data_IF_777414946654
#
_entry.id   IF_777414946654
#
_cell.length_a   1.000
_cell.length_b   1.000
_cell.length_c   1.000
_cell.angle_alpha   90.00
_cell.angle_beta   90.00
_cell.angle_gamma   90.00
#
_symmetry.space_group_name_H-M   'P 1'
#
loop_
_entity.id
_entity.type
_entity.pdbx_description
1 polymer ?
#
# COMPACT_ATOMS: atom_id res chain seq x y z
N UNK A 1 2.65 17.29 17.82
CA UNK A 1 2.60 16.10 16.85
C UNK A 1 1.68 15.28 16.82
N UNK A 2 0.96 14.62 15.44
CA UNK A 2 -0.62 14.03 15.37
C UNK A 2 -0.38 12.97 16.42
N UNK A 3 -1.59 12.63 16.79
CA UNK A 3 -2.09 11.51 17.46
C UNK A 3 -1.91 10.35 16.71
N UNK A 4 -1.56 8.98 17.15
CA UNK A 4 -2.31 7.85 16.22
C UNK A 4 -3.37 7.93 15.93
N UNK A 5 -4.49 8.24 16.64
CA UNK A 5 -5.75 7.95 16.71
C UNK A 5 -6.25 9.02 15.61
N UNK A 6 -5.84 9.99 15.56
CA UNK A 6 -6.24 11.25 14.31
C UNK A 6 -5.26 10.67 12.71
N UNK A 7 -3.91 10.46 12.98
CA UNK A 7 -3.39 9.45 11.78
C UNK A 7 -4.15 8.40 11.07
N UNK A 8 -4.33 7.28 12.63
CA UNK A 8 -5.60 6.32 11.56
C UNK A 8 -6.81 6.66 11.20
N UNK A 9 -7.42 7.78 11.56
CA UNK A 9 -8.89 8.57 11.22
C UNK A 9 -8.34 9.28 9.84
N UNK A 10 -7.32 9.39 9.65
CA UNK A 10 -7.06 10.18 8.25
C UNK A 10 -6.73 9.22 7.03
N UNK A 11 -5.85 7.55 7.84
CA UNK A 11 -5.68 7.05 7.28
C UNK A 11 -6.76 5.88 6.46
N UNK A 12 -8.24 5.88 7.35
CA UNK A 12 -9.48 5.42 7.05
C UNK A 12 -10.09 5.95 6.13
N UNK A 13 -10.23 7.54 6.23
CA UNK A 13 -10.43 8.38 4.80
C UNK A 13 -10.27 8.43 3.92
N UNK A 14 -8.78 7.16 3.88
CA UNK A 14 -7.92 7.56 2.36
C UNK A 14 -7.22 8.98 1.97
N UNK A 15 -6.91 9.45 3.19
CA UNK A 15 -5.60 10.52 3.41
C UNK A 15 -4.79 10.16 2.81
N UNK A 16 -4.37 10.75 0.95
CA UNK A 16 -3.12 10.37 0.80
C UNK A 16 -1.56 10.72 1.52
N UNK A 17 -1.67 11.91 2.03
CA UNK A 17 -0.73 12.12 3.08
C UNK A 17 -0.51 11.72 4.12
N UNK A 18 -1.35 11.48 4.78
CA UNK A 18 -0.93 10.33 6.09
C UNK A 18 -0.91 9.09 5.75
N UNK A 19 -1.36 8.24 4.99
CA UNK A 19 -1.01 7.17 4.80
C UNK A 19 0.62 6.90 3.86
N UNK A 20 1.02 8.00 3.46
CA UNK A 20 2.22 8.76 2.68
C UNK A 20 3.60 8.19 3.75
N UNK A 21 3.03 9.14 4.86
CA UNK A 21 3.68 9.41 6.56
C UNK A 21 3.85 8.41 7.09
N UNK A 22 2.58 7.84 6.88
CA UNK A 22 2.60 6.04 7.66
C UNK A 22 3.60 5.04 6.76
N UNK A 23 3.22 5.18 6.01
CA UNK A 23 4.76 4.18 5.20
C UNK A 23 5.77 4.34 5.57
N UNK A 24 6.61 5.74 5.42
CA UNK A 24 7.87 6.34 5.63
C UNK A 24 8.15 5.74 7.20
N UNK A 25 6.83 6.14 8.39
CA UNK A 25 7.60 5.76 9.56
C UNK A 25 7.86 4.15 9.77
N UNK A 26 7.04 3.37 9.25
CA UNK A 26 7.07 1.89 9.28
C UNK A 26 8.27 1.24 8.28
N UNK A 27 8.66 1.88 7.36
CA UNK A 27 9.75 1.37 6.15
C UNK A 27 10.93 1.76 7.15
N UNK A 28 11.32 3.00 7.60
CA UNK A 28 12.17 3.17 8.34
C UNK A 28 12.32 2.80 9.97
N UNK A 29 11.59 2.48 10.78
CA UNK A 29 11.32 2.08 11.60
C UNK A 29 11.47 2.97 13.28
N UNK A 30 11.06 4.19 12.41
CA UNK A 30 10.89 5.50 13.42
C UNK A 30 9.95 5.13 13.93
N UNK A 31 10.27 5.85 15.24
CA UNK A 31 9.39 6.25 16.78
C UNK A 31 8.53 5.13 17.32
N UNK A 32 7.54 5.57 17.01
CA UNK A 32 5.80 5.37 17.25
C UNK A 32 5.63 3.52 15.67
N UNK A 33 6.55 3.50 15.46
CA UNK A 33 5.97 2.45 13.97
C UNK A 33 5.68 1.02 14.48
N UNK A 34 6.03 0.67 15.68
CA UNK A 34 5.51 -0.75 16.43
C UNK A 34 3.97 -0.68 16.62
N UNK A 35 4.00 0.86 17.54
CA UNK A 35 2.43 1.07 18.35
C UNK A 35 1.50 1.42 17.20
N UNK A 36 1.62 1.84 15.80
CA UNK A 36 1.18 1.77 14.59
C UNK A 36 0.86 0.77 13.81
N UNK A 37 1.52 -0.26 13.78
CA UNK A 37 1.61 -1.56 13.57
C UNK A 37 0.58 -2.59 14.14
N UNK A 38 0.64 -2.25 15.81
CA UNK A 38 -0.52 -3.19 16.71
C UNK A 38 -1.80 -2.64 16.66
N UNK A 39 -2.03 -1.76 15.74
CA UNK A 39 -3.54 -0.53 16.31
C UNK A 39 -3.89 -0.80 14.81
N UNK A 40 -3.09 -0.97 13.99
CA UNK A 40 -3.99 -0.89 12.05
C UNK A 40 -4.59 -2.38 12.37
N UNK A 41 -5.70 -1.83 12.02
CA UNK A 41 -7.07 -2.89 11.69
C UNK A 41 -7.14 -3.60 10.78
N UNK A 42 -7.02 -5.00 11.15
CA UNK A 42 -6.90 -6.42 9.68
C UNK A 42 -8.12 -6.24 8.72
N UNK A 43 -9.41 -5.91 9.47
CA UNK A 43 -10.55 -6.78 9.28
C UNK A 43 -11.05 -6.11 8.25
N UNK A 44 -10.18 -5.59 7.48
CA UNK A 44 -10.51 -4.80 5.78
C UNK A 44 -9.96 -6.41 5.05
N UNK A 45 -10.39 -7.01 4.80
CA UNK A 45 -10.22 -7.90 3.36
C UNK A 45 -10.35 -7.46 2.01
N UNK A 46 -9.33 -6.89 1.86
CA UNK A 46 -8.91 -6.58 0.34
C UNK A 46 -8.46 -8.08 -0.39
N UNK A 47 -9.02 -7.96 -1.77
CA UNK A 47 -7.95 -8.81 -2.72
C UNK A 47 -6.85 -8.76 -2.84
N UNK A 48 -5.84 -9.27 -2.20
CA UNK A 48 -4.18 -9.23 -2.64
C UNK A 48 -4.23 -10.13 -4.31
N UNK A 49 -3.19 -9.67 -5.39
CA UNK A 49 -2.98 -10.61 -5.88
C UNK A 49 -1.34 -10.25 -6.35
N UNK A 50 -0.80 -11.69 -6.27
CA UNK A 50 0.73 -11.18 -7.10
C UNK A 50 0.99 -11.85 -8.22
N UNK A 51 1.67 -10.79 -9.08
CA UNK A 51 2.22 -10.79 -10.56
C UNK A 51 3.82 -11.00 -10.34
N UNK A 52 3.69 -11.77 -11.23
CA UNK A 52 5.81 -12.67 -11.18
C UNK A 52 6.20 -12.80 -12.62
N UNK A 53 6.91 -12.84 -12.99
CA UNK A 53 7.56 -13.43 -14.20
C UNK A 53 8.59 -13.07 -14.48
N UNK A 54 9.62 -13.53 -16.00
CA UNK A 54 10.91 -12.93 -16.02
C UNK A 54 11.02 -12.10 -16.56
N UNK A 55 12.17 -10.97 -16.78
CA UNK A 55 12.20 -9.66 -17.48
C UNK A 55 11.73 -9.77 -18.95
N UNK A 56 10.84 -8.54 -19.35
CA UNK A 56 10.30 -8.83 -21.14
C UNK A 56 8.80 -9.70 -20.91
N UNK A 57 8.57 -10.33 -19.89
CA UNK A 57 7.51 -10.95 -19.76
C UNK A 57 6.32 -9.85 -20.15
N UNK A 58 6.09 -8.95 -20.31
CA UNK A 58 4.75 -7.72 -20.37
C UNK A 58 4.16 -7.71 -19.18
N UNK A 59 4.88 -8.32 -18.17
CA UNK A 59 3.81 -7.85 -16.94
C UNK A 59 3.77 -6.06 -16.32
N UNK A 60 4.48 -5.22 -17.06
CA UNK A 60 3.97 -3.80 -16.71
C UNK A 60 2.76 -3.53 -17.72
N UNK A 61 2.79 -4.24 -18.93
CA UNK A 61 1.89 -3.85 -19.60
C UNK A 61 0.35 -4.59 -19.16
N UNK A 62 0.49 -5.94 -18.77
CA UNK A 62 -0.49 -6.85 -18.38
C UNK A 62 -1.22 -5.95 -16.87
N UNK A 63 -0.26 -5.78 -15.99
CA UNK A 63 -0.54 -4.97 -15.00
C UNK A 63 -1.12 -3.45 -14.85
N UNK A 64 -1.05 -2.66 -16.52
CA UNK A 64 -1.55 -1.44 -16.46
C UNK A 64 -2.98 -2.02 -16.84
N UNK A 65 -3.27 -3.19 -17.93
CA UNK A 65 -4.66 -3.02 -18.44
C UNK A 65 -5.38 -3.24 -17.50
N UNK A 66 -4.98 -4.30 -16.49
CA UNK A 66 -5.78 -5.04 -15.52
C UNK A 66 -5.92 -3.48 -14.36
N UNK A 67 -5.69 -2.85 -14.20
CA UNK A 67 -5.67 -1.65 -13.71
C UNK A 67 -6.80 -0.69 -14.12
N UNK A 68 -6.52 -0.25 -15.52
CA UNK A 68 -7.34 0.41 -16.67
C UNK A 68 -8.70 0.10 -16.36
N UNK A 69 -9.20 -1.36 -16.01
CA UNK A 69 -10.21 -1.89 -16.17
C UNK A 69 -10.85 -1.56 -14.68
N UNK A 70 -9.87 -2.41 -13.49
CA UNK A 70 -10.58 -1.84 -12.23
C UNK A 70 -10.70 -0.45 -12.11
N UNK A 71 -9.92 0.55 -12.88
CA UNK A 71 -10.70 1.95 -12.73
C UNK A 71 -11.74 2.39 -13.25
N UNK A 72 -12.15 1.80 -14.29
CA UNK A 72 -13.12 2.10 -15.05
C UNK A 72 -14.43 1.61 -14.44
N UNK A 73 -14.33 0.22 -13.52
CA UNK A 73 -15.31 -0.19 -12.60
C UNK A 73 -14.99 1.00 -10.97
N UNK A 74 -14.61 1.80 -11.14
CA UNK A 74 -14.33 2.68 -9.49
C UNK A 74 -13.68 1.90 -8.74
N UNK A 75 -12.84 0.91 -8.72
CA UNK A 75 -11.58 0.47 -7.49
C UNK A 75 -10.93 1.39 -7.27
N UNK A 76 -11.10 1.15 -5.79
CA UNK A 76 -9.60 1.98 -4.87
C UNK A 76 -8.86 0.70 -5.70
N UNK A 77 -7.29 1.75 -5.76
CA UNK A 77 -6.41 0.19 -6.13
C UNK A 77 -4.68 0.89 -5.48
N UNK A 78 -4.29 0.09 -4.96
CA UNK A 78 -3.33 -0.09 -4.51
C UNK A 78 -1.86 -0.87 -5.02
N UNK A 79 -0.67 -0.29 -5.19
CA UNK A 79 0.66 -1.15 -5.88
C UNK A 79 1.75 -1.42 -5.49
N UNK A 80 1.90 -2.37 -4.74
CA UNK A 80 3.58 -2.91 -4.25
C UNK A 80 3.98 -3.21 -4.94
N UNK A 81 5.09 -2.41 -5.41
CA UNK A 81 6.73 -3.03 -5.95
C UNK A 81 7.62 -3.94 -5.33
N UNK A 82 8.15 -5.12 -5.25
CA UNK A 82 8.90 -5.70 -4.91
C UNK A 82 10.13 -6.06 -5.86
N UNK A 83 10.82 -5.50 -5.40
CA UNK A 83 12.06 -5.36 -6.05
C UNK A 83 13.30 -5.89 -5.09
N UNK A 84 13.51 -7.61 -5.40
CA UNK A 84 14.20 -8.23 -4.47
C UNK A 84 16.10 -7.42 -5.16
N UNK A 85 16.47 -6.47 -4.85
CA UNK A 85 17.67 -5.97 -5.03
C UNK A 85 18.35 -7.22 -5.04
N UNK A 86 19.27 -7.90 -5.77
CA UNK A 86 20.17 -8.84 -5.80
C UNK A 86 21.19 -8.12 -4.42
N UNK A 87 21.90 -9.28 -3.97
CA UNK A 87 22.30 -9.79 -2.76
C UNK A 87 23.35 -8.26 -2.16
#
# INVERSE_FOLDING_TARGET
>A
MTSIDQLLDEIKHGNFLAIARTLTIIENELGQSNEILRVLDSENQTEVIGITGPPGAGKSTLVNEIISQLLIQNKKIAIIAVDPTSP
#
